data_IF_562642037116
#
_entry.id   IF_562642037116
#
_cell.length_a   1.000
_cell.length_b   1.000
_cell.length_c   1.000
_cell.angle_alpha   90.00
_cell.angle_beta   90.00
_cell.angle_gamma   90.00
#
_symmetry.space_group_name_H-M   'P 1'
#
loop_
_entity.id
_entity.type
_entity.pdbx_description
1 polymer ?
#
# COMPACT_ATOMS: atom_id res chain seq x y z
N UNK A 1 -19.41 -3.58 24.69
CA UNK A 1 -20.43 -4.14 25.86
C UNK A 1 -20.24 -4.67 27.15
N UNK A 2 -19.22 -5.61 26.95
CA UNK A 2 -18.81 -6.60 27.90
C UNK A 2 -17.52 -5.62 28.97
N UNK A 3 -16.33 -4.89 28.40
CA UNK A 3 -15.82 -4.01 29.13
C UNK A 3 -16.50 -3.12 30.14
N UNK A 4 -17.90 -2.79 29.57
CA UNK A 4 -18.57 -1.64 30.75
C UNK A 4 -20.00 -2.30 31.38
N UNK A 5 -20.29 -3.72 31.05
CA UNK A 5 -20.92 -4.05 31.58
C UNK A 5 -22.52 -4.14 30.95
N UNK A 6 -22.67 -3.63 30.14
CA UNK A 6 -23.75 -3.04 29.36
C UNK A 6 -24.68 -4.10 28.80
N UNK A 7 -26.03 -4.30 28.71
CA UNK A 7 -27.14 -4.93 28.09
C UNK A 7 -27.12 -4.69 26.47
N UNK A 8 -26.79 -5.67 25.20
CA UNK A 8 -27.16 -5.49 23.90
C UNK A 8 -28.54 -5.63 23.78
N UNK A 9 -29.38 -4.44 23.24
CA UNK A 9 -30.61 -4.63 23.02
C UNK A 9 -30.74 -4.92 21.56
N UNK A 10 -29.96 -4.90 20.82
CA UNK A 10 -30.01 -5.55 19.31
C UNK A 10 -28.34 -6.13 18.46
N UNK A 11 -28.22 -6.57 17.93
CA UNK A 11 -26.82 -6.91 17.12
C UNK A 11 -27.05 -6.65 15.89
N UNK A 12 -25.82 -6.89 14.87
CA UNK A 12 -25.92 -6.08 14.09
C UNK A 12 -26.79 -5.17 12.65
N UNK A 13 -26.98 -4.27 14.06
CA UNK A 13 -27.88 -3.05 13.42
C UNK A 13 -27.51 -2.17 11.72
N UNK A 14 -26.03 -2.21 11.54
CA UNK A 14 -25.80 -1.48 10.08
C UNK A 14 -26.49 -1.58 8.98
N UNK A 15 -26.49 -0.87 8.37
CA UNK A 15 -27.07 -0.89 6.98
C UNK A 15 -26.25 -1.42 6.01
N UNK A 16 -25.25 -1.45 6.14
CA UNK A 16 -24.27 -2.70 5.10
C UNK A 16 -23.36 -3.94 5.76
N UNK A 17 -23.63 -4.62 5.69
CA UNK A 17 -23.30 -6.03 6.67
C UNK A 17 -21.83 -6.21 5.97
N UNK A 18 -21.26 -5.50 4.69
CA UNK A 18 -20.16 -5.61 4.30
C UNK A 18 -18.94 -4.55 4.69
N UNK A 19 -19.63 -3.73 5.63
CA UNK A 19 -18.14 -2.67 6.00
C UNK A 19 -17.22 -3.40 6.47
N UNK A 20 -16.07 -2.62 6.45
CA UNK A 20 -15.21 -3.70 7.02
C UNK A 20 -13.72 -2.40 6.77
N UNK A 21 -12.73 -2.78 8.06
CA UNK A 21 -11.76 -2.20 8.57
C UNK A 21 -10.73 -2.31 8.14
N UNK A 22 -9.61 -1.98 7.06
CA UNK A 22 -8.25 -2.99 7.40
C UNK A 22 -7.12 -2.37 7.71
N UNK A 23 -6.84 -3.16 8.73
CA UNK A 23 -5.99 -2.15 9.72
C UNK A 23 -4.40 -3.12 9.38
N UNK A 24 -3.21 -2.27 9.97
CA UNK A 24 -1.74 -2.66 9.51
C UNK A 24 -1.42 -3.14 10.68
N UNK A 25 -0.48 -3.84 10.95
CA UNK A 25 0.46 -4.21 12.32
C UNK A 25 2.01 -3.70 11.84
N UNK A 26 2.53 -2.46 13.01
CA UNK A 26 3.59 -1.80 12.34
C UNK A 26 4.75 -2.79 13.63
N UNK A 27 5.45 -3.11 12.91
CA UNK A 27 7.10 -3.26 13.86
C UNK A 27 8.38 -2.73 12.68
N UNK A 28 9.12 -2.53 13.97
CA UNK A 28 10.36 -2.18 13.46
C UNK A 28 11.45 -3.37 13.22
N UNK A 29 10.96 -4.62 13.03
CA UNK A 29 11.85 -6.12 12.08
C UNK A 29 10.47 -5.87 11.21
N UNK A 30 11.52 -6.78 9.98
CA UNK A 30 10.51 -6.77 8.75
C UNK A 30 9.46 -8.25 9.05
N UNK A 31 8.76 -8.65 8.55
CA UNK A 31 7.71 -9.92 8.37
C UNK A 31 8.20 -11.68 7.77
N UNK A 32 9.46 -11.22 6.75
CA UNK A 32 9.83 -11.82 6.05
C UNK A 32 8.76 -12.51 5.18
N UNK A 33 8.89 -13.27 4.03
CA UNK A 33 8.18 -13.68 3.25
C UNK A 33 7.41 -14.58 3.46
N UNK A 34 5.61 -14.64 3.05
CA UNK A 34 4.98 -15.61 3.59
C UNK A 34 4.21 -16.30 2.57
N UNK A 35 4.50 -15.98 0.97
CA UNK A 35 4.15 -16.37 -0.39
C UNK A 35 2.85 -16.04 -0.73
N UNK A 36 1.89 -15.44 0.14
CA UNK A 36 1.44 -14.58 -0.16
C UNK A 36 0.92 -12.82 0.74
N UNK A 37 1.70 -12.45 -0.31
CA UNK A 37 2.19 -11.15 0.70
C UNK A 37 2.17 -9.67 -0.12
N UNK A 38 1.34 -8.40 0.15
CA UNK A 38 1.54 -7.41 -0.29
C UNK A 38 2.93 -6.74 0.01
N UNK A 39 3.17 -5.55 -0.57
CA UNK A 39 4.15 -4.84 -0.39
C UNK A 39 3.69 -3.15 -0.63
N UNK A 40 3.96 -2.38 0.68
CA UNK A 40 3.13 -0.89 0.16
C UNK A 40 4.71 -0.48 0.37
N UNK A 41 4.52 1.16 -0.14
CA UNK A 41 5.40 2.03 -0.67
C UNK A 41 4.74 3.63 -0.81
N UNK A 42 5.81 4.42 -0.25
CA UNK A 42 5.40 5.83 -0.55
C UNK A 42 6.10 5.71 -1.69
N UNK A 43 5.77 6.65 -2.92
CA UNK A 43 6.37 7.57 -4.04
C UNK A 43 6.10 8.82 -4.21
N UNK A 44 6.84 9.76 -4.82
CA UNK A 44 6.48 10.74 -5.51
C UNK A 44 7.14 10.82 -7.19
N UNK A 45 6.34 11.33 -7.71
CA UNK A 45 6.55 12.05 -9.27
C UNK A 45 6.81 13.49 -9.43
N UNK A 46 8.00 13.53 -10.33
CA UNK A 46 8.15 15.14 -11.21
C UNK A 46 6.91 15.64 -11.25
N UNK A 47 6.55 16.65 -10.98
CA UNK A 47 5.48 17.70 -11.32
C UNK A 47 5.55 17.69 -13.04
N UNK A 48 5.47 17.00 -13.68
CA UNK A 48 5.30 17.19 -15.00
C UNK A 48 4.44 16.24 -15.79
N UNK A 49 4.02 16.16 -17.20
CA UNK A 49 3.09 15.64 -17.63
C UNK A 49 3.91 14.30 -17.87
N UNK A 50 2.76 13.43 -17.70
CA UNK A 50 3.49 11.57 -17.84
C UNK A 50 4.18 11.05 -16.31
N UNK A 51 4.37 11.80 -15.67
CA UNK A 51 5.41 11.26 -14.41
C UNK A 51 4.47 10.43 -13.74
N UNK A 52 3.68 10.43 -13.62
CA UNK A 52 2.97 9.42 -12.66
C UNK A 52 2.76 7.66 -14.00
N UNK A 53 2.32 8.35 -15.37
CA UNK A 53 2.43 6.52 -16.11
C UNK A 53 3.63 5.76 -15.89
N UNK A 54 4.98 7.09 -16.45
CA UNK A 54 6.48 6.42 -16.38
C UNK A 54 6.92 6.26 -15.16
N UNK A 55 6.32 6.47 -13.65
CA UNK A 55 6.77 5.79 -12.46
C UNK A 55 6.07 4.58 -11.94
N UNK A 56 4.70 4.61 -12.98
CA UNK A 56 4.09 3.33 -12.78
C UNK A 56 4.46 1.96 -13.67
N UNK A 57 4.32 2.41 -15.09
CA UNK A 57 4.68 1.26 -16.03
C UNK A 57 5.55 0.22 -15.76
N UNK A 58 6.92 0.27 -14.94
CA UNK A 58 7.73 -0.73 -14.60
C UNK A 58 6.88 -1.91 -13.53
N UNK A 59 5.99 -1.86 -13.05
CA UNK A 59 4.80 -2.50 -12.40
C UNK A 59 4.21 -3.66 -13.26
N UNK A 60 3.26 -2.46 -14.49
CA UNK A 60 2.72 -3.38 -15.31
C UNK A 60 3.47 -4.71 -16.19
N UNK A 61 5.32 -4.04 -16.61
CA UNK A 61 6.27 -4.32 -17.71
C UNK A 61 6.28 -5.81 -16.62
N UNK A 62 6.56 -5.75 -15.54
CA UNK A 62 7.03 -6.91 -14.69
C UNK A 62 5.53 -7.86 -14.28
N UNK A 63 4.61 -7.85 -14.51
CA UNK A 63 3.64 -7.77 -14.42
C UNK A 63 3.11 -8.44 -13.12
N UNK A 64 3.26 -7.34 -11.89
CA UNK A 64 2.90 -6.65 -10.75
C UNK A 64 1.74 -6.18 -10.58
N UNK A 65 0.70 -6.63 -10.05
CA UNK A 65 -0.24 -5.91 -9.48
C UNK A 65 -0.88 -5.19 -8.68
N UNK A 66 -1.36 -3.88 -8.61
CA UNK A 66 -1.88 -2.81 -7.70
C UNK A 66 -2.81 -2.98 -7.36
N UNK A 67 -3.11 -3.18 -6.07
CA UNK A 67 -3.81 -2.98 -5.30
C UNK A 67 -5.02 -1.60 -4.53
N UNK A 68 -3.80 -0.85 -4.75
CA UNK A 68 -4.07 0.48 -4.25
C UNK A 68 -3.55 1.70 -4.90
N UNK A 69 -3.91 2.87 -4.93
CA UNK A 69 -3.41 3.76 -5.71
C UNK A 69 -3.76 5.09 -4.79
N UNK A 70 -3.25 5.94 -3.81
CA UNK A 70 -3.82 6.79 -2.85
C UNK A 70 -2.66 7.91 -2.76
N UNK A 71 -3.34 9.19 -3.88
CA UNK A 71 -2.96 10.29 -3.69
C UNK A 71 -3.27 11.19 -2.73
N UNK A 72 -1.54 11.94 -1.52
CA UNK A 72 -1.48 12.92 -0.61
C UNK A 72 -0.96 13.83 -1.26
N UNK A 73 -1.36 15.01 -0.85
CA UNK A 73 -0.80 16.48 -0.83
C UNK A 73 0.92 16.38 0.05
N UNK A 74 1.96 16.71 -0.57
CA UNK A 74 3.07 16.83 0.64
C UNK A 74 2.75 17.93 1.48
N UNK A 75 3.68 17.90 2.67
CA UNK A 75 3.24 18.94 3.41
C UNK A 75 4.55 20.01 3.37
N UNK A 76 5.59 19.76 2.51
CA UNK A 76 6.76 20.79 2.62
C UNK A 76 7.11 21.45 1.33
N UNK A 77 6.33 21.09 0.56
CA UNK A 77 5.89 22.14 -0.91
C UNK A 77 4.53 22.43 -1.72
N UNK A 78 4.27 23.71 -2.58
CA UNK A 78 3.59 23.62 -3.34
C UNK A 78 3.07 22.80 -4.44
N UNK A 79 2.25 21.81 -4.54
CA UNK A 79 2.21 21.28 -5.93
C UNK A 79 2.83 19.88 -5.79
N UNK A 80 3.86 19.39 -4.63
CA UNK A 80 4.24 18.27 -4.39
C UNK A 80 3.33 16.94 -4.37
N UNK A 81 3.18 15.76 -4.25
CA UNK A 81 2.17 14.75 -3.86
C UNK A 81 3.33 13.62 -3.74
N UNK A 82 2.85 12.76 -2.82
CA UNK A 82 3.07 11.61 -2.62
C UNK A 82 1.80 10.21 -2.74
N UNK A 83 2.31 9.46 -3.00
CA UNK A 83 1.06 8.59 -3.34
C UNK A 83 1.29 7.03 -2.60
N UNK A 84 0.58 6.64 -1.97
CA UNK A 84 0.42 5.84 -1.31
C UNK A 84 0.10 4.28 -2.25
N UNK A 85 0.57 3.36 -2.21
CA UNK A 85 0.44 1.61 -3.10
C UNK A 85 1.34 0.98 -2.50
N UNK A 86 -0.12 -0.37 -2.86
CA UNK A 86 -0.59 -1.35 -2.35
C UNK A 86 -0.08 -2.20 -3.53
N UNK A 87 1.21 -3.01 -3.68
CA UNK A 87 1.28 -4.26 -4.99
C UNK A 87 1.43 -5.56 -3.84
N UNK A 88 0.93 -6.29 -5.15
CA UNK A 88 1.03 -7.61 -4.78
C UNK A 88 2.63 -8.76 -4.81
N UNK A 89 2.57 -9.03 -4.07
CA UNK A 89 4.12 -10.21 -4.13
C UNK A 89 4.81 -9.55 -3.05
N UNK A 90 6.08 -9.43 -2.67
CA UNK A 90 7.08 -9.47 -1.74
C UNK A 90 8.34 -8.58 -2.20
N UNK A 91 8.89 -8.00 -1.38
CA UNK A 91 10.08 -6.40 -2.20
C UNK A 91 11.02 -7.94 -2.37
N UNK A 92 11.43 -9.41 -2.15
CA UNK A 92 11.96 -10.23 -2.74
C UNK A 92 12.22 -11.03 -3.73
N UNK A 93 10.63 -11.10 -3.93
CA UNK A 93 10.37 -11.70 -4.88
C UNK A 93 10.68 -11.19 -6.77
N UNK A 94 11.43 -12.14 -7.62
CA UNK A 94 11.82 -11.80 -8.76
C UNK A 94 11.45 -10.43 -9.33
N UNK A 95 10.13 -10.36 -10.17
CA UNK A 95 9.59 -9.64 -10.97
C UNK A 95 9.34 -8.15 -9.83
N UNK A 96 9.03 -8.31 -8.59
CA UNK A 96 8.72 -6.78 -7.85
C UNK A 96 9.98 -6.24 -7.70
N UNK A 97 10.85 -7.12 -7.08
CA UNK A 97 12.23 -6.62 -6.82
C UNK A 97 12.81 -5.70 -7.93
N UNK A 98 12.56 -6.39 -9.53
CA UNK A 98 12.90 -5.78 -10.78
C UNK A 98 11.99 -4.58 -11.00
N UNK A 99 10.69 -4.53 -10.89
CA UNK A 99 9.80 -3.11 -10.81
C UNK A 99 10.11 -2.19 -9.88
N UNK A 100 10.58 -2.61 -8.51
CA UNK A 100 10.91 -1.17 -7.05
C UNK A 100 12.35 -1.21 -7.68
N UNK A 101 13.50 -1.54 -7.96
CA UNK A 101 14.35 -0.90 -8.94
C UNK A 101 14.53 0.03 -10.01
N UNK A 102 13.66 -0.46 -10.91
CA UNK A 102 13.38 0.32 -12.07
C UNK A 102 12.23 1.88 -11.32
N UNK A 103 11.36 1.42 -10.42
CA UNK A 103 10.62 2.85 -9.72
C UNK A 103 11.38 3.56 -8.90
N UNK A 104 12.42 3.10 -8.36
CA UNK A 104 13.54 3.66 -7.41
C UNK A 104 14.25 5.30 -8.58
N UNK A 105 14.46 4.26 -9.76
CA UNK A 105 15.37 4.99 -10.80
C UNK A 105 14.59 5.94 -11.00
N UNK A 106 13.15 6.48 -11.13
CA UNK A 106 12.42 7.45 -11.88
C UNK A 106 11.60 8.32 -10.85
N UNK A 107 11.43 7.69 -9.90
CA UNK A 107 11.11 8.15 -8.55
C UNK A 107 11.91 9.86 -8.37
N UNK A 108 11.09 11.21 -7.87
CA UNK A 108 11.58 11.52 -6.89
C UNK A 108 11.62 11.58 -5.55
N UNK A 109 10.85 10.50 -5.28
CA UNK A 109 11.17 10.04 -3.93
C UNK A 109 9.80 8.70 -3.55
N UNK A 110 11.24 7.57 -3.04
CA UNK A 110 10.84 6.18 -3.04
C UNK A 110 11.16 5.73 -1.48
N UNK A 111 9.92 5.08 -0.85
CA UNK A 111 9.93 4.30 0.63
C UNK A 111 8.82 3.04 0.64
N UNK A 112 9.69 1.82 0.65
CA UNK A 112 9.09 0.54 0.90
C UNK A 112 8.72 0.52 2.91
N UNK A 113 7.79 0.73 2.59
CA UNK A 113 7.28 0.62 4.49
C UNK A 113 7.29 -0.69 5.11
N UNK A 114 7.32 -2.05 4.11
CA UNK A 114 7.38 -3.23 4.09
C UNK A 114 6.65 -4.26 3.19
N UNK A 115 7.02 -5.66 3.22
CA UNK A 115 6.34 -6.57 2.92
C UNK A 115 5.82 -7.27 3.84
N UNK A 116 4.42 -7.92 4.07
CA UNK A 116 3.39 -8.54 4.58
C UNK A 116 2.60 -9.18 4.23
N UNK A 117 2.40 -10.99 4.99
CA UNK A 117 1.10 -11.63 4.59
C UNK A 117 0.07 -10.78 4.24
N UNK A 118 -0.42 -11.37 3.14
CA UNK A 118 -2.11 -10.80 2.83
C UNK A 118 -2.66 -11.80 3.99
N UNK A 119 -3.76 -10.49 4.70
CA UNK A 119 -4.86 -10.70 5.62
C UNK A 119 -5.93 -11.96 5.30
N UNK A 120 -6.11 -13.02 6.13
CA UNK A 120 -7.31 -13.58 5.79
C UNK A 120 -8.65 -13.00 5.64
N UNK A 121 -9.52 -12.94 4.66
CA UNK A 121 -10.73 -12.46 4.49
C UNK A 121 -11.12 -13.54 4.86
#
# INVERSE_FOLDING_TARGET
AELYGLNKLASNIEDDPNNSTRFLVIARHEAGPSGKDKTSLVCSAPNRPGAMHALLEPLARHGVDMTKLQSRPARGGLWEYVFYVDIEGHQSDAEVAAALTELVERAAFVKVLGSYPVAAI
#
